data_IF_179499919478
#
_entry.id   IF_179499919478
#
_cell.length_a   1.000
_cell.length_b   1.000
_cell.length_c   1.000
_cell.angle_alpha   90.00
_cell.angle_beta   90.00
_cell.angle_gamma   90.00
#
_symmetry.space_group_name_H-M   'P 1'
#
loop_
_entity.id
_entity.type
_entity.pdbx_description
1 polymer ?
#
# COMPACT_ATOMS: atom_id res chain seq x y z
N UNK A 1 -9.04 -9.55 5.96
CA UNK A 1 -10.04 -8.26 6.16
C UNK A 1 -8.73 -7.08 6.15
N UNK A 2 -7.49 -7.08 6.77
CA UNK A 2 -6.97 -6.14 7.16
C UNK A 2 -6.05 -5.48 5.63
N UNK A 3 -5.71 -6.67 4.70
CA UNK A 3 -4.68 -5.92 3.19
C UNK A 3 -6.50 -5.09 2.07
N UNK A 4 -7.87 -6.14 3.03
CA UNK A 4 -8.90 -5.23 1.64
C UNK A 4 -9.36 -4.03 2.38
N UNK A 5 -9.41 -3.89 3.79
CA UNK A 5 -9.64 -2.79 3.91
C UNK A 5 -8.54 -1.80 3.67
N UNK A 6 -7.54 -2.19 3.78
CA UNK A 6 -6.44 -1.29 3.52
C UNK A 6 -6.55 -0.56 2.14
N UNK A 7 -6.93 -1.56 0.96
CA UNK A 7 -6.46 -0.99 -0.98
C UNK A 7 -7.56 -0.27 -1.23
N UNK A 8 -9.40 -0.73 -0.05
CA UNK A 8 -10.47 0.32 -0.16
C UNK A 8 -9.95 1.80 0.51
N UNK A 9 -8.88 1.97 1.48
CA UNK A 9 -8.53 3.37 1.91
C UNK A 9 -7.74 3.90 0.85
N UNK A 10 -6.73 3.09 0.68
CA UNK A 10 -5.85 3.56 -0.70
C UNK A 10 -6.92 3.79 -1.79
N UNK A 11 -7.66 3.42 -2.22
CA UNK A 11 -8.17 3.52 -3.94
C UNK A 11 -9.56 5.13 -3.22
N UNK A 12 -9.70 5.26 -2.24
CA UNK A 12 -10.61 6.33 -1.77
C UNK A 12 -9.47 7.44 -1.61
N UNK A 13 -8.51 7.32 -1.37
CA UNK A 13 -7.10 8.47 -1.09
C UNK A 13 -7.49 8.88 -2.58
N UNK A 14 -6.66 7.45 -3.36
CA UNK A 14 -6.60 7.98 -4.78
C UNK A 14 -8.09 9.02 -5.68
N UNK A 15 -8.98 8.60 -5.33
CA UNK A 15 -10.02 8.87 -5.83
C UNK A 15 -10.13 10.27 -5.55
N UNK A 16 -9.94 10.22 -4.33
CA UNK A 16 -10.47 11.65 -3.72
C UNK A 16 -9.21 12.64 -4.14
N UNK A 17 -7.66 12.73 -3.93
CA UNK A 17 -7.07 13.08 -4.90
C UNK A 17 -7.42 13.47 -6.48
N UNK A 18 -7.69 13.03 -7.13
CA UNK A 18 -8.19 12.72 -8.77
C UNK A 18 -9.64 13.68 -8.69
N UNK A 19 -10.46 13.70 -7.96
CA UNK A 19 -11.49 14.70 -7.80
C UNK A 19 -11.00 16.18 -7.33
N UNK A 20 -10.17 16.36 -6.25
CA UNK A 20 -9.38 17.88 -5.76
C UNK A 20 -8.64 18.15 -6.59
N UNK A 21 -7.42 17.19 -7.57
CA UNK A 21 -6.60 17.94 -7.92
C UNK A 21 -6.66 18.32 -9.32
N UNK A 22 -6.54 19.95 -9.70
CA UNK A 22 -6.01 20.49 -11.16
C UNK A 22 -5.15 19.34 -11.53
N UNK A 23 -5.13 19.00 -12.85
CA UNK A 23 -4.37 17.81 -13.25
C UNK A 23 -2.74 18.88 -13.13
N UNK A 24 -2.23 17.79 -13.19
CA UNK A 24 -0.35 18.24 -12.50
C UNK A 24 -0.03 16.62 -13.59
N UNK A 25 0.81 17.14 -14.75
CA UNK A 25 1.31 16.38 -15.38
C UNK A 25 2.67 16.32 -15.23
N UNK A 26 2.77 15.44 -13.71
CA UNK A 26 4.31 15.47 -13.00
C UNK A 26 4.40 14.43 -12.13
N UNK A 27 5.11 13.29 -13.24
CA UNK A 27 6.16 11.95 -12.50
C UNK A 27 4.90 11.32 -12.05
N UNK A 28 5.31 10.04 -13.18
CA UNK A 28 4.77 8.36 -12.44
C UNK A 28 6.00 7.93 -11.21
N UNK A 29 4.84 7.57 -10.87
CA UNK A 29 5.38 6.52 -9.73
C UNK A 29 6.37 7.08 -8.84
N UNK A 30 6.74 8.02 -7.76
CA UNK A 30 8.07 8.48 -7.01
C UNK A 30 8.52 6.75 -6.24
N UNK A 31 9.60 6.67 -6.82
CA UNK A 31 10.13 5.19 -6.77
C UNK A 31 10.68 5.31 -5.39
N UNK A 32 10.54 6.45 -4.38
CA UNK A 32 10.90 6.51 -3.22
C UNK A 32 9.58 5.60 -2.17
N UNK A 33 8.11 5.66 -2.53
CA UNK A 33 7.28 5.43 -2.06
C UNK A 33 6.82 3.49 -2.45
N UNK A 34 7.61 3.55 -3.58
CA UNK A 34 7.69 2.07 -4.03
C UNK A 34 8.55 1.00 -3.13
N UNK A 35 9.78 1.91 -3.21
CA UNK A 35 10.55 1.07 -2.19
C UNK A 35 10.27 1.01 -0.53
N UNK A 36 9.39 2.01 -0.02
CA UNK A 36 8.76 1.76 0.88
C UNK A 36 8.16 1.31 1.40
N UNK A 37 6.88 1.28 0.59
CA UNK A 37 5.87 -0.21 0.59
C UNK A 37 6.07 -1.22 -0.11
N UNK A 38 7.81 -1.72 -0.55
CA UNK A 38 8.21 -3.02 -0.97
C UNK A 38 8.93 -3.22 0.75
N UNK A 39 9.12 -2.58 1.39
CA UNK A 39 10.11 -2.48 2.87
C UNK A 39 9.30 -2.67 3.87
N UNK A 40 7.89 -2.46 4.01
CA UNK A 40 6.41 -2.45 4.85
C UNK A 40 5.54 -4.11 4.25
N UNK A 41 5.69 -3.91 3.21
CA UNK A 41 5.49 -5.77 2.68
C UNK A 41 6.57 -6.42 3.03
N UNK A 42 7.46 -6.78 3.09
CA UNK A 42 8.74 -7.18 3.89
C UNK A 42 8.96 -7.48 5.26
N UNK A 43 8.64 -6.04 5.65
CA UNK A 43 8.54 -5.80 7.31
C UNK A 43 7.50 -6.65 7.78
N UNK A 44 6.25 -6.94 6.78
CA UNK A 44 4.41 -7.63 7.44
C UNK A 44 4.90 -8.86 6.96
N UNK A 45 5.38 -9.35 6.25
CA UNK A 45 5.95 -10.79 6.02
C UNK A 45 6.52 -11.32 6.87
N UNK A 46 7.58 -10.71 7.23
CA UNK A 46 8.40 -11.31 8.30
C UNK A 46 7.53 -11.06 9.87
N UNK A 47 6.90 -10.48 10.04
CA UNK A 47 6.02 -10.45 11.63
C UNK A 47 4.62 -11.33 11.47
N UNK A 48 4.41 -11.96 10.18
CA UNK A 48 3.36 -12.58 10.05
C UNK A 48 4.35 -14.08 10.22
N UNK A 49 5.39 -14.62 9.93
CA UNK A 49 5.82 -15.65 10.27
C UNK A 49 6.44 -16.41 9.05
N UNK A 50 6.30 -15.93 7.67
CA UNK A 50 7.11 -15.90 6.94
C UNK A 50 6.08 -16.97 5.87
N UNK A 51 4.64 -16.87 5.83
CA UNK A 51 4.05 -18.41 5.24
C UNK A 51 4.87 -18.96 3.87
N UNK A 52 4.33 -19.80 3.17
CA UNK A 52 4.71 -20.25 1.92
C UNK A 52 3.96 -19.58 1.09
N UNK A 53 4.67 -18.46 0.21
CA UNK A 53 3.69 -17.94 -0.50
C UNK A 53 3.30 -18.66 -1.86
N UNK A 54 2.07 -18.74 -2.03
CA UNK A 54 1.49 -19.33 -3.87
C UNK A 54 1.76 -17.57 -4.67
N UNK A 55 2.16 -18.52 -5.80
CA UNK A 55 2.72 -17.57 -6.94
C UNK A 55 2.06 -15.99 -6.94
N UNK A 56 0.47 -16.65 -6.93
CA UNK A 56 -0.70 -15.60 -7.27
C UNK A 56 -1.25 -14.88 -5.89
N UNK A 57 -0.67 -15.32 -4.38
CA UNK A 57 -0.71 -14.20 -3.49
C UNK A 57 0.55 -13.17 -3.60
N UNK A 58 1.56 -13.58 -3.71
CA UNK A 58 2.58 -13.32 -4.18
C UNK A 58 2.58 -12.02 -4.77
N UNK A 59 2.18 -11.84 -6.17
CA UNK A 59 1.73 -11.12 -7.01
C UNK A 59 0.69 -10.23 -6.77
N UNK A 60 -0.48 -10.48 -6.05
CA UNK A 60 -1.53 -9.65 -5.41
C UNK A 60 -0.97 -8.63 -4.35
N UNK A 61 -0.18 -9.18 -3.59
CA UNK A 61 0.76 -8.45 -2.44
C UNK A 61 1.56 -7.82 -2.98
N UNK A 62 2.46 -7.85 -4.09
CA UNK A 62 3.47 -6.98 -4.60
C UNK A 62 2.89 -5.81 -5.73
N UNK A 63 1.33 -5.87 -6.16
CA UNK A 63 0.64 -5.25 -6.87
C UNK A 63 0.17 -4.08 -6.06
N UNK A 64 -0.65 -4.63 -4.91
CA UNK A 64 -1.23 -3.98 -4.05
C UNK A 64 -0.30 -3.15 -3.20
N UNK A 65 1.06 -3.67 -2.84
CA UNK A 65 1.73 -3.51 -1.38
C UNK A 65 3.10 -2.66 -1.96
N UNK A 66 2.53 -2.11 -3.58
CA UNK A 66 3.54 -1.30 -3.90
C UNK A 66 3.34 -0.76 -4.88
N UNK A 67 1.97 -1.38 -6.16
CA UNK A 67 1.89 -0.13 -6.99
C UNK A 67 0.94 0.83 -6.88
N UNK A 68 -0.36 0.49 -5.93
CA UNK A 68 -1.35 0.85 -5.15
C UNK A 68 -0.87 1.81 -4.16
N UNK A 69 -0.15 1.57 -3.17
CA UNK A 69 0.36 1.66 -2.32
C UNK A 69 1.63 3.11 -2.78
N UNK A 70 2.03 3.34 -3.57
CA UNK A 70 2.97 4.39 -3.87
C UNK A 70 1.95 5.42 -4.51
N UNK A 71 0.84 5.30 -5.65
CA UNK A 71 -0.38 6.18 -5.79
C UNK A 71 -1.31 6.88 -4.66
N UNK A 72 -1.10 5.67 -3.88
CA UNK A 72 -1.57 6.48 -2.29
C UNK A 72 -1.18 7.24 -1.70
N UNK A 73 -0.24 6.78 -1.61
CA UNK A 73 1.17 7.58 -0.61
C UNK A 73 1.20 9.09 -1.43
N UNK A 74 1.38 8.93 -2.70
CA UNK A 74 2.02 10.41 -3.32
C UNK A 74 0.47 11.36 -3.55
N UNK A 75 -1.05 10.81 -3.56
CA UNK A 75 -2.26 11.41 -2.95
C UNK A 75 -2.36 11.80 -1.95
N UNK A 76 -1.87 11.03 -0.22
CA UNK A 76 -2.28 11.53 0.84
C UNK A 76 -1.12 12.61 1.07
N UNK A 77 0.03 12.38 0.43
CA UNK A 77 0.76 13.73 0.50
C UNK A 77 0.14 14.85 -0.12
N UNK A 78 -0.35 14.92 -1.65
CA UNK A 78 -0.74 15.90 -1.87
C UNK A 78 -2.26 16.64 -1.23
N UNK A 79 -3.19 15.65 -0.83
CA UNK A 79 -4.28 16.34 -0.04
C UNK A 79 -3.69 16.46 1.61
N UNK A 80 -2.38 16.11 2.17
CA UNK A 80 -2.22 16.74 3.57
C UNK A 80 -1.53 18.01 3.26
N UNK A 81 -0.56 17.95 2.09
CA UNK A 81 0.31 18.69 2.02
C UNK A 81 1.63 18.85 3.07
N UNK A 82 1.73 17.35 3.52
CA UNK A 82 2.83 16.96 4.94
C UNK A 82 4.04 15.37 3.53
N UNK A 83 5.13 15.62 4.04
CA UNK A 83 5.41 14.84 3.08
C UNK A 83 5.97 13.09 3.83
N UNK A 84 5.55 13.51 5.40
CA UNK A 84 5.66 12.24 6.07
C UNK A 84 4.45 11.52 6.40
N UNK A 85 3.25 12.37 5.58
CA UNK A 85 1.89 11.41 5.45
C UNK A 85 1.90 10.17 3.87
N UNK A 86 2.43 10.92 3.62
CA UNK A 86 3.03 9.88 2.32
C UNK A 86 3.85 8.90 2.69
N UNK A 87 4.95 8.99 3.22
CA UNK A 87 6.28 7.69 4.04
C UNK A 87 5.07 7.18 4.95
N UNK A 88 4.51 7.69 5.68
CA UNK A 88 3.17 6.85 6.77
C UNK A 88 2.63 5.95 5.98
N UNK A 89 1.22 6.32 5.14
CA UNK A 89 0.98 5.78 3.91
C UNK A 89 1.78 4.85 3.25
N UNK A 90 2.40 4.50 2.75
CA UNK A 90 3.47 3.86 1.50
C UNK A 90 4.22 2.44 2.88
N UNK A 91 4.20 2.51 3.69
CA UNK A 91 5.04 1.97 4.83
C UNK A 91 3.86 0.90 5.42
N UNK A 92 2.71 1.81 5.94
CA UNK A 92 1.30 1.09 6.46
C UNK A 92 0.61 -0.53 5.54
N UNK A 93 0.06 0.72 4.15
CA UNK A 93 -0.34 -0.13 3.05
C UNK A 93 0.65 -1.44 2.65
N UNK A 94 1.29 -1.27 2.74
CA UNK A 94 2.67 -2.21 2.25
C UNK A 94 2.95 -3.35 3.47
N UNK A 95 2.63 -2.93 4.77
CA UNK A 95 2.55 -4.44 5.53
C UNK A 95 1.50 -4.61 5.56
N UNK A 96 0.00 -4.41 5.23
CA UNK A 96 -1.04 -4.37 5.15
C UNK A 96 -1.12 -5.65 4.52
N UNK A 97 -0.53 -5.20 2.86
CA UNK A 97 -0.06 -6.23 1.54
C UNK A 97 0.14 -7.24 2.24
N UNK A 98 1.16 -7.66 3.19
CA UNK A 98 1.65 -8.71 3.63
C UNK A 98 0.75 -9.35 4.00
N UNK A 99 -0.38 -9.26 4.56
CA UNK A 99 -1.98 -10.12 5.06
C UNK A 99 -2.39 -11.33 4.23
N UNK A 100 -2.10 -10.34 2.94
CA UNK A 100 -2.70 -11.33 1.63
C UNK A 100 -1.63 -12.77 1.57
N UNK A 101 -0.29 -12.75 2.18
CA UNK A 101 0.30 -14.23 2.37
C UNK A 101 -0.25 -14.75 3.20
N UNK A 102 -1.39 -14.45 4.44
CA UNK A 102 -2.15 -15.73 5.15
C UNK A 102 -2.63 -16.60 4.68
N UNK A 103 -2.01 -17.96 4.79
CA UNK A 103 -3.14 -18.74 4.53
C UNK A 103 -4.67 -19.05 5.09
N UNK A 104 -4.44 -18.16 6.24
CA UNK A 104 -5.41 -18.02 6.85
C UNK A 104 -5.96 -16.94 7.48
N UNK A 105 -7.35 -16.23 7.70
CA UNK A 105 -7.61 -14.75 7.85
C UNK A 105 -7.10 -15.02 9.63
N UNK A 106 -6.68 -14.02 9.52
CA UNK A 106 -6.28 -13.42 10.98
C UNK A 106 -7.15 -13.71 12.13
N UNK A 107 -7.27 -14.56 13.22
CA UNK A 107 -8.57 -14.77 14.00
C UNK A 107 -8.85 -13.08 14.86
N UNK A 108 -9.09 -12.74 14.47
CA UNK A 108 -9.53 -11.42 14.64
C UNK A 108 -11.09 -11.23 14.39
N UNK A 109 -12.29 -12.47 14.76
CA UNK A 109 -13.49 -12.05 14.94
C UNK A 109 -13.66 -11.93 16.02
#
# INVERSE_FOLDING_TARGET
MIATAAIVADIVLILTHRVRAVPDPGKYAPWPYMAVGLAGCAAGWLVVGRPEAAWDDLFLALVCGVVVTSEAAHAARALSGRPWVGWATALVSGAAAATWLLPDPLPFT
#
